data_IF_651811403343
#
_entry.id   IF_651811403343
#
_cell.length_a   1.000
_cell.length_b   1.000
_cell.length_c   1.000
_cell.angle_alpha   90.00
_cell.angle_beta   90.00
_cell.angle_gamma   90.00
#
_symmetry.space_group_name_H-M   'P 1'
#
loop_
_entity.id
_entity.type
_entity.pdbx_description
1 polymer ?
#
# COMPACT_ATOMS: atom_id res chain seq x y z
N UNK A 1 -5.76 -11.74 -9.00
CA UNK A 1 -7.08 -10.96 -9.16
C UNK A 1 -7.60 -11.26 -7.59
N UNK A 2 -8.69 -9.71 -7.32
CA UNK A 2 -9.42 -9.55 -6.61
C UNK A 2 -10.21 -11.03 -6.35
N UNK A 3 -10.95 -10.95 -5.79
CA UNK A 3 -12.02 -12.05 -5.39
C UNK A 3 -13.43 -11.37 -5.29
N UNK A 4 -14.01 -11.43 -6.34
CA UNK A 4 -15.75 -10.63 -5.88
C UNK A 4 -16.08 -11.69 -5.56
N UNK A 5 -16.61 -11.25 -3.99
CA UNK A 5 -17.60 -12.53 -3.14
C UNK A 5 -18.71 -11.74 -3.32
N UNK A 6 -19.65 -12.75 -2.72
CA UNK A 6 -21.02 -12.35 -3.06
C UNK A 6 -21.39 -11.77 -1.62
N UNK A 7 -22.55 -10.78 -1.02
CA UNK A 7 -23.10 -10.82 0.31
C UNK A 7 -22.96 -11.87 1.06
N UNK A 8 -23.93 -13.25 0.40
CA UNK A 8 -24.27 -13.97 1.14
C UNK A 8 -23.17 -15.21 1.03
N UNK A 9 -22.17 -15.19 0.60
CA UNK A 9 -20.47 -15.64 1.31
C UNK A 9 -20.15 -14.90 2.00
N UNK A 10 -19.77 -13.57 1.88
CA UNK A 10 -20.00 -12.76 3.34
C UNK A 10 -20.50 -13.15 4.42
N UNK A 11 -21.79 -13.49 4.62
CA UNK A 11 -22.78 -13.63 4.94
C UNK A 11 -22.39 -15.49 6.20
N UNK A 12 -21.73 -16.21 5.04
CA UNK A 12 -21.57 -18.07 5.36
C UNK A 12 -20.22 -17.30 6.25
N UNK A 13 -19.49 -16.90 5.27
CA UNK A 13 -17.49 -16.49 6.08
C UNK A 13 -17.86 -15.88 7.83
N UNK A 14 -18.70 -14.80 7.69
CA UNK A 14 -19.11 -14.24 8.99
C UNK A 14 -20.03 -15.29 10.02
N UNK A 15 -20.49 -16.05 9.49
CA UNK A 15 -21.21 -17.36 10.67
C UNK A 15 -20.08 -18.34 10.77
N UNK A 16 -19.42 -18.54 10.39
CA UNK A 16 -18.05 -19.28 10.49
C UNK A 16 -16.27 -18.65 10.80
N UNK A 17 -17.09 -17.47 11.24
CA UNK A 17 -15.91 -16.60 12.25
C UNK A 17 -15.96 -16.59 13.56
N UNK A 18 -17.88 -17.27 14.21
CA UNK A 18 -18.12 -17.13 15.68
C UNK A 18 -18.66 -18.30 15.96
N UNK A 19 -19.04 -19.07 14.75
CA UNK A 19 -19.39 -20.36 15.21
C UNK A 19 -18.31 -21.31 13.97
N UNK A 20 -17.27 -21.78 14.74
CA UNK A 20 -16.12 -22.70 14.42
C UNK A 20 -16.71 -24.05 14.02
N UNK A 21 -16.81 -25.03 12.72
CA UNK A 21 -17.31 -26.20 13.14
C UNK A 21 -18.53 -26.09 12.88
N UNK A 22 -19.60 -25.59 12.30
CA UNK A 22 -20.60 -24.90 11.75
C UNK A 22 -21.50 -26.18 10.87
N UNK A 23 -22.85 -26.28 10.81
CA UNK A 23 -23.94 -27.75 10.07
C UNK A 23 -24.39 -27.13 9.28
N UNK A 24 -24.26 -27.45 8.42
CA UNK A 24 -25.57 -26.56 6.62
C UNK A 24 -26.42 -25.10 7.78
N UNK A 25 -27.47 -25.86 8.41
CA UNK A 25 -28.89 -25.26 8.70
C UNK A 25 -28.26 -24.42 10.04
N UNK A 26 -27.07 -23.98 10.24
CA UNK A 26 -26.76 -23.34 11.35
C UNK A 26 -25.82 -21.74 10.90
N UNK A 27 -25.40 -22.18 9.52
CA UNK A 27 -24.96 -21.47 8.62
C UNK A 27 -26.37 -20.34 7.57
N UNK A 28 -26.98 -20.94 7.34
CA UNK A 28 -28.36 -20.45 6.44
C UNK A 28 -28.82 -20.00 7.27
N UNK A 29 -28.74 -18.47 7.29
CA UNK A 29 -28.92 -17.10 8.28
C UNK A 29 -30.16 -16.26 6.78
N UNK A 30 -29.87 -16.68 6.04
CA UNK A 30 -30.54 -15.53 4.93
C UNK A 30 -32.05 -16.49 4.10
N UNK A 31 -32.65 -15.71 3.73
CA UNK A 31 -34.30 -16.14 3.38
C UNK A 31 -33.75 -16.63 2.18
N UNK A 32 -33.04 -17.17 1.54
CA UNK A 32 -32.86 -18.06 0.20
C UNK A 32 -32.94 -19.16 0.08
N UNK A 33 -33.06 -19.89 -0.93
CA UNK A 33 -33.59 -21.31 -1.44
C UNK A 33 -32.10 -22.36 -1.07
N UNK A 34 -32.81 -23.46 -0.40
CA UNK A 34 -31.25 -24.35 -0.26
C UNK A 34 -30.50 -24.60 -1.45
N UNK A 35 -30.90 -24.76 -2.63
CA UNK A 35 -29.83 -24.91 -3.86
C UNK A 35 -29.39 -23.26 -4.17
N UNK A 36 -29.66 -22.75 -3.54
CA UNK A 36 -29.17 -21.31 -3.92
C UNK A 36 -28.04 -20.93 -2.73
N UNK A 37 -28.02 -21.38 -2.06
CA UNK A 37 -27.35 -21.21 -0.33
C UNK A 37 -26.34 -22.69 -0.66
N UNK A 38 -26.40 -23.54 -0.93
CA UNK A 38 -25.78 -24.53 -1.23
C UNK A 38 -24.51 -24.27 -2.54
N UNK A 39 -25.14 -23.79 -3.65
CA UNK A 39 -24.14 -22.85 -4.76
C UNK A 39 -23.09 -22.07 -3.84
N UNK A 40 -23.64 -20.85 -3.52
CA UNK A 40 -22.77 -20.03 -2.59
C UNK A 40 -21.69 -20.56 -1.49
N UNK A 41 -21.81 -21.74 -0.79
CA UNK A 41 -21.39 -22.71 -0.02
C UNK A 41 -19.96 -23.44 -0.74
N UNK A 42 -20.53 -23.76 -1.89
CA UNK A 42 -19.58 -24.68 -2.88
C UNK A 42 -18.57 -23.73 -3.13
N UNK A 43 -19.07 -22.64 -3.75
CA UNK A 43 -18.14 -22.01 -4.49
C UNK A 43 -17.06 -21.07 -3.48
N UNK A 44 -17.01 -20.96 -2.10
CA UNK A 44 -16.08 -20.69 -1.10
C UNK A 44 -15.37 -22.05 -0.93
N UNK A 45 -15.95 -23.21 -0.63
CA UNK A 45 -15.03 -24.25 -0.85
C UNK A 45 -13.98 -24.34 -1.95
N UNK A 46 -14.42 -24.12 -2.91
CA UNK A 46 -13.78 -23.96 -4.44
C UNK A 46 -12.96 -23.22 -4.28
N UNK A 47 -13.01 -21.86 -3.57
CA UNK A 47 -11.91 -20.78 -3.37
C UNK A 47 -10.91 -21.29 -2.62
N UNK A 48 -11.55 -22.51 -1.78
CA UNK A 48 -10.66 -22.96 -0.61
C UNK A 48 -10.55 -21.85 0.56
N UNK A 49 -11.35 -21.21 0.80
CA UNK A 49 -11.99 -20.61 1.97
C UNK A 49 -12.92 -21.48 2.64
N UNK A 50 -13.20 -22.54 3.08
CA UNK A 50 -14.30 -22.93 3.41
C UNK A 50 -13.71 -24.52 3.11
N UNK A 51 -13.61 -25.50 3.99
CA UNK A 51 -13.39 -26.79 3.83
C UNK A 51 -14.94 -27.28 4.75
N UNK A 52 -15.24 -28.59 4.28
CA UNK A 52 -16.54 -29.75 4.56
C UNK A 52 -15.87 -30.79 5.16
N UNK A 53 -15.95 -31.15 6.34
CA UNK A 53 -15.25 -32.28 7.06
C UNK A 53 -16.93 -32.90 7.92
N UNK A 54 -16.73 -34.07 7.32
CA UNK A 54 -18.21 -34.78 8.32
C UNK A 54 -19.41 -34.18 8.38
N UNK A 55 -19.57 -33.09 7.32
CA UNK A 55 -21.33 -32.62 7.82
C UNK A 55 -21.08 -31.33 8.08
N UNK A 56 -19.92 -30.86 8.40
CA UNK A 56 -19.40 -29.65 9.19
C UNK A 56 -18.24 -28.90 8.36
N UNK A 57 -19.07 -27.94 8.44
CA UNK A 57 -17.53 -26.38 8.04
C UNK A 57 -17.27 -25.79 8.39
N UNK A 58 -15.64 -25.26 8.21
CA UNK A 58 -14.76 -24.51 8.65
C UNK A 58 -14.24 -23.49 7.64
N UNK A 59 -13.30 -22.73 8.48
CA UNK A 59 -12.36 -21.88 7.67
C UNK A 59 -11.50 -22.14 7.31
N UNK A 60 -10.89 -22.51 6.77
CA UNK A 60 -9.54 -22.50 6.39
C UNK A 60 -8.64 -21.74 6.70
N UNK A 61 -7.14 -21.68 7.01
CA UNK A 61 -6.46 -20.45 7.47
C UNK A 61 -6.52 -19.45 6.31
N UNK A 62 -6.54 -19.50 4.68
CA UNK A 62 -6.74 -18.34 3.96
C UNK A 62 -8.05 -17.90 4.17
N UNK A 63 -9.20 -18.87 4.39
CA UNK A 63 -10.72 -18.50 4.39
C UNK A 63 -10.43 -17.15 6.24
N UNK A 64 -9.93 -17.78 7.09
CA UNK A 64 -9.59 -17.01 8.64
C UNK A 64 -9.04 -15.42 7.89
N UNK A 65 -7.94 -15.79 7.48
CA UNK A 65 -7.04 -14.22 6.86
C UNK A 65 -8.16 -13.19 6.40
N UNK A 66 -8.96 -14.21 4.96
CA UNK A 66 -9.69 -13.71 4.33
C UNK A 66 -11.08 -13.09 4.86
N UNK A 67 -11.64 -13.45 5.97
CA UNK A 67 -12.67 -13.10 6.64
C UNK A 67 -12.21 -12.40 7.92
N UNK A 68 -11.21 -12.63 8.37
CA UNK A 68 -10.91 -11.38 9.54
C UNK A 68 -10.72 -9.90 8.65
N UNK A 69 -10.59 -9.82 7.52
CA UNK A 69 -10.82 -8.26 6.75
C UNK A 69 -11.94 -7.43 6.80
N UNK A 70 -12.95 -8.54 7.04
CA UNK A 70 -14.49 -7.80 7.32
C UNK A 70 -14.90 -6.83 8.17
N UNK A 71 -15.26 -5.67 7.97
CA UNK A 71 -16.12 -5.46 8.80
C UNK A 71 -17.28 -6.10 9.45
N UNK A 72 -17.70 -7.00 10.13
CA UNK A 72 -18.75 -8.34 10.86
C UNK A 72 -19.97 -7.70 10.58
N UNK A 73 -20.70 -6.04 10.81
CA UNK A 73 -21.59 -5.80 11.09
C UNK A 73 -21.95 -4.96 9.92
N UNK A 74 -20.94 -4.68 8.93
CA UNK A 74 -21.66 -4.09 7.66
C UNK A 74 -21.36 -5.08 6.54
N UNK A 75 -20.92 -6.27 6.88
CA UNK A 75 -20.78 -7.19 5.92
C UNK A 75 -20.35 -7.22 4.66
N UNK A 76 -19.24 -6.01 4.63
CA UNK A 76 -18.10 -5.91 3.69
C UNK A 76 -16.93 -6.10 4.08
N UNK A 77 -16.01 -6.40 3.05
CA UNK A 77 -14.70 -6.31 3.24
C UNK A 77 -14.16 -4.41 3.27
N UNK A 78 -13.35 -4.48 4.10
CA UNK A 78 -13.30 -3.42 4.76
C UNK A 78 -11.80 -2.52 3.31
N UNK A 79 -11.82 -1.10 2.82
CA UNK A 79 -10.92 -0.94 2.66
C UNK A 79 -9.34 -0.55 3.25
N UNK A 80 -8.52 -1.07 2.84
CA UNK A 80 -7.25 -0.56 4.02
C UNK A 80 -6.66 0.20 3.54
N UNK A 81 -5.60 1.53 4.00
CA UNK A 81 -4.71 2.08 3.65
C UNK A 81 -3.54 1.04 3.12
N UNK A 82 -2.92 1.51 2.06
CA UNK A 82 -1.35 0.49 1.12
C UNK A 82 -0.14 1.25 2.15
N UNK A 83 0.40 0.34 2.46
CA UNK A 83 1.56 0.51 2.83
C UNK A 83 2.95 0.34 2.39
N UNK A 84 3.31 1.48 1.72
CA UNK A 84 4.43 1.54 1.06
C UNK A 84 5.83 2.36 1.79
N UNK A 85 7.16 2.18 1.06
CA UNK A 85 8.20 3.30 1.07
C UNK A 85 8.60 4.24 0.70
N UNK A 86 8.76 5.29 1.23
CA UNK A 86 9.51 6.62 0.14
C UNK A 86 11.10 6.82 0.98
N UNK A 87 11.93 6.74 -0.59
CA UNK A 87 13.29 6.85 -0.73
C UNK A 87 14.15 7.88 -0.97
N UNK A 88 14.42 8.99 0.13
CA UNK A 88 15.14 10.09 -0.28
C UNK A 88 16.88 9.99 -0.35
N UNK A 89 17.26 9.87 -1.22
CA UNK A 89 18.29 9.75 -1.59
C UNK A 89 19.42 10.96 -1.68
N UNK A 90 20.32 11.23 -1.29
CA UNK A 90 20.90 12.68 -0.88
C UNK A 90 22.51 12.16 -1.19
N UNK A 91 23.17 12.89 -1.78
CA UNK A 91 24.76 13.03 -2.08
C UNK A 91 25.17 14.02 -1.69
N UNK A 92 26.60 14.11 -1.46
CA UNK A 92 27.43 15.41 -1.78
C UNK A 92 28.63 15.52 -3.27
N UNK A 93 28.04 16.61 -3.50
CA UNK A 93 28.47 16.61 -5.05
C UNK A 93 29.02 18.06 -5.01
N UNK A 94 30.49 18.18 -5.36
CA UNK A 94 31.39 19.65 -5.46
C UNK A 94 30.88 20.41 -4.19
N UNK A 95 30.95 19.80 -2.82
CA UNK A 95 30.51 20.73 -1.67
C UNK A 95 28.98 21.14 -1.76
N UNK A 96 28.27 20.79 -2.40
CA UNK A 96 26.94 20.58 -2.21
C UNK A 96 25.61 19.74 -2.18
N UNK A 97 24.91 19.64 -1.32
CA UNK A 97 23.77 18.68 -1.35
C UNK A 97 22.95 18.52 -2.60
N UNK A 98 23.08 17.16 -2.97
CA UNK A 98 22.25 16.82 -4.16
C UNK A 98 21.04 16.15 -3.42
N UNK A 99 20.36 16.04 -4.24
CA UNK A 99 18.26 15.28 -3.93
C UNK A 99 18.25 14.53 -5.37
N UNK A 100 18.10 12.94 -4.98
CA UNK A 100 17.39 12.02 -6.12
C UNK A 100 15.83 12.25 -6.07
N UNK A 101 15.26 12.84 -7.42
CA UNK A 101 14.02 12.95 -7.42
C UNK A 101 13.58 12.11 -9.15
N UNK A 102 12.48 11.54 -8.38
CA UNK A 102 11.92 10.83 -9.92
C UNK A 102 10.57 11.91 -10.62
N UNK A 103 10.74 12.19 -11.68
CA UNK A 103 9.77 12.36 -11.96
C UNK A 103 8.79 11.15 -13.06
N UNK A 104 8.04 11.36 -12.48
CA UNK A 104 6.92 10.29 -12.51
C UNK A 104 6.41 10.10 -13.91
N UNK A 105 6.07 9.71 -15.34
CA UNK A 105 5.73 9.35 -16.16
C UNK A 105 4.80 8.30 -16.15
N UNK A 106 3.76 8.22 -15.42
CA UNK A 106 2.59 7.27 -15.39
C UNK A 106 1.42 7.66 -14.59
N UNK A 107 0.21 7.28 -15.07
CA UNK A 107 -0.96 7.55 -14.34
C UNK A 107 -0.83 6.71 -13.01
N UNK A 108 -1.71 7.16 -11.95
CA UNK A 108 -2.29 8.44 -11.62
C UNK A 108 -0.64 9.48 -10.99
N UNK A 109 -1.24 10.80 -11.53
CA UNK A 109 0.01 11.66 -11.33
C UNK A 109 0.85 11.83 -12.49
N UNK A 110 0.66 11.93 -13.48
CA UNK A 110 1.74 11.94 -14.38
C UNK A 110 2.17 13.35 -14.78
N UNK A 111 3.77 13.23 -14.68
CA UNK A 111 4.66 14.83 -14.99
C UNK A 111 4.93 15.11 -13.27
N UNK A 112 4.64 13.96 -12.49
CA UNK A 112 4.84 14.61 -10.76
C UNK A 112 5.90 14.49 -10.82
N UNK A 113 6.65 15.21 -9.67
CA UNK A 113 7.80 14.78 -8.84
C UNK A 113 8.22 14.20 -7.57
N UNK A 114 8.68 13.58 -6.97
CA UNK A 114 8.59 13.13 -5.54
C UNK A 114 9.91 12.14 -5.79
N UNK A 115 10.11 11.58 -4.41
CA UNK A 115 11.21 10.52 -4.07
C UNK A 115 10.80 9.09 -4.84
N UNK A 116 12.18 8.50 -4.87
CA UNK A 116 11.62 6.84 -5.42
C UNK A 116 10.12 6.25 -3.98
N UNK A 117 9.25 5.82 -4.54
CA UNK A 117 8.44 4.64 -4.03
C UNK A 117 8.00 3.63 -4.15
N UNK A 118 8.16 2.66 -3.22
CA UNK A 118 7.55 1.31 -3.92
C UNK A 118 6.58 0.80 -2.57
N UNK A 119 5.71 -0.58 -3.03
CA UNK A 119 4.26 -0.96 -2.21
C UNK A 119 5.43 -2.07 -1.56
N UNK A 120 4.71 -1.77 -0.28
CA UNK A 120 5.60 -3.16 0.45
C UNK A 120 4.71 -4.34 0.23
N UNK A 121 5.44 -5.61 -0.19
CA UNK A 121 4.44 -6.81 -0.70
C UNK A 121 4.03 -7.68 0.57
N UNK A 122 3.34 -8.50 0.37
CA UNK A 122 2.15 -9.42 1.36
C UNK A 122 3.90 -10.26 1.86
N UNK A 123 3.92 -10.03 3.62
CA UNK A 123 5.00 -10.61 4.42
C UNK A 123 6.31 -10.17 4.02
N UNK A 124 6.75 -8.89 2.78
CA UNK A 124 8.04 -8.04 3.19
C UNK A 124 8.16 -7.36 3.88
N UNK A 125 9.77 -7.35 4.63
CA UNK A 125 9.86 -6.27 5.59
C UNK A 125 10.05 -4.86 4.93
N UNK A 126 9.80 -3.23 5.66
CA UNK A 126 9.79 -2.30 4.53
C UNK A 126 10.82 -2.03 4.47
N UNK A 127 12.10 -2.38 5.26
CA UNK A 127 13.29 -1.95 4.86
C UNK A 127 14.06 -3.12 3.74
N UNK A 128 13.52 -4.09 3.79
CA UNK A 128 13.73 -4.93 2.44
C UNK A 128 13.40 -4.20 1.16
N UNK A 129 11.92 -3.69 1.22
CA UNK A 129 11.21 -3.16 0.06
C UNK A 129 12.20 -2.19 -0.41
N UNK A 130 12.52 -1.13 0.79
CA UNK A 130 13.29 0.05 0.60
C UNK A 130 14.55 -0.29 -0.50
N UNK A 131 15.35 -1.31 0.11
CA UNK A 131 16.68 -1.93 -0.63
C UNK A 131 16.11 -2.40 -1.84
N UNK A 132 14.95 -3.18 -2.10
CA UNK A 132 14.51 -3.47 -3.68
C UNK A 132 14.25 -2.82 -4.62
N UNK A 133 13.12 -1.80 -4.29
CA UNK A 133 12.69 -0.76 -4.73
C UNK A 133 13.11 0.45 -5.44
N UNK A 134 14.33 0.74 -4.19
CA UNK A 134 15.68 1.49 -4.70
C UNK A 134 16.32 1.32 -5.83
N UNK A 135 16.82 -0.11 -5.59
CA UNK A 135 17.61 -0.83 -6.72
C UNK A 135 16.98 -0.83 -7.96
N UNK A 136 15.73 -1.36 -7.90
CA UNK A 136 14.62 -1.28 -9.29
C UNK A 136 14.52 -0.16 -10.15
N UNK A 137 14.54 0.74 -9.33
CA UNK A 137 14.16 2.31 -9.76
C UNK A 137 15.26 2.80 -10.35
N UNK A 138 16.29 2.32 -9.48
CA UNK A 138 17.62 3.58 -9.70
C UNK A 138 18.88 2.92 -10.16
N UNK A 139 18.89 1.45 -9.98
CA UNK A 139 19.93 1.00 -10.35
C UNK A 139 21.12 1.31 -8.90
N UNK A 140 20.60 1.54 -7.78
CA UNK A 140 21.51 2.32 -6.93
C UNK A 140 21.02 1.15 -5.67
N UNK A 141 22.27 0.90 -4.58
CA UNK A 141 22.30 0.38 -3.05
C UNK A 141 22.92 1.67 -2.36
N UNK A 142 22.73 1.56 -1.26
CA UNK A 142 23.00 2.76 -0.45
C UNK A 142 22.97 2.47 0.98
N UNK A 143 23.37 3.54 2.13
CA UNK A 143 22.71 3.33 3.42
C UNK A 143 21.26 3.72 3.85
N UNK A 144 20.95 3.16 4.12
CA UNK A 144 18.98 3.19 4.34
C UNK A 144 18.73 3.53 5.73
N UNK A 145 18.50 5.01 6.55
CA UNK A 145 18.01 5.30 7.64
C UNK A 145 16.26 5.58 7.76
N UNK A 146 15.92 4.71 8.55
CA UNK A 146 14.41 5.26 8.96
C UNK A 146 14.61 6.72 9.57
N UNK A 147 13.30 7.25 8.95
CA UNK A 147 13.67 8.59 9.51
C UNK A 147 12.16 9.16 10.02
N UNK A 148 10.88 8.06 9.57
CA UNK A 148 9.97 8.34 9.91
C UNK A 148 8.75 7.52 9.21
N UNK A 149 7.28 8.00 9.34
CA UNK A 149 6.12 7.15 9.05
C UNK A 149 5.47 8.59 8.50
N UNK A 150 4.57 8.58 7.75
CA UNK A 150 4.24 9.83 7.13
C UNK A 150 2.85 9.32 6.65
N UNK A 151 1.63 9.31 7.12
CA UNK A 151 0.19 8.94 6.80
C UNK A 151 -0.33 10.08 5.46
N UNK A 152 -0.17 10.02 4.16
CA UNK A 152 -1.07 10.88 3.22
C UNK A 152 -2.56 10.14 3.23
N UNK A 153 -3.23 11.06 3.13
CA UNK A 153 -4.66 11.30 2.51
C UNK A 153 -4.37 12.05 1.15
N UNK A 154 -4.74 11.80 -0.32
CA UNK A 154 -5.36 11.97 -0.88
C UNK A 154 -6.84 12.16 -1.37
N UNK A 155 -7.37 13.94 -1.42
CA UNK A 155 -9.20 13.93 -1.61
C UNK A 155 -8.73 14.39 -2.85
N UNK A 156 -9.94 14.40 -3.27
CA UNK A 156 -10.87 14.92 -5.06
C UNK A 156 -10.98 16.48 -4.15
N UNK A 157 -11.24 17.21 -5.15
CA UNK A 157 -11.66 18.60 -4.90
C UNK A 157 -12.88 18.88 -4.05
N UNK A 158 -13.91 17.25 -4.52
CA UNK A 158 -15.32 17.20 -3.64
C UNK A 158 -15.07 16.14 -2.70
N UNK A 159 -13.97 16.14 -1.98
CA UNK A 159 -14.11 15.41 -0.49
C UNK A 159 -13.83 13.67 -0.89
N UNK A 160 -13.86 13.78 -2.05
CA UNK A 160 -13.57 11.76 -2.07
C UNK A 160 -12.37 11.52 -1.80
N UNK A 161 -11.98 10.91 -0.90
CA UNK A 161 -10.61 10.24 -0.70
C UNK A 161 -10.32 8.98 -1.68
N UNK A 162 -9.53 9.64 -2.29
CA UNK A 162 -8.29 8.90 -3.50
C UNK A 162 -7.79 7.83 -3.13
N UNK A 163 -7.11 8.08 -2.24
CA UNK A 163 -5.63 7.54 -1.95
C UNK A 163 -5.75 7.67 -0.37
N UNK A 164 -5.37 6.66 0.40
CA UNK A 164 -4.97 6.27 1.26
C UNK A 164 -3.55 5.24 1.62
N UNK A 165 -2.75 5.77 2.19
CA UNK A 165 -1.00 5.78 2.29
C UNK A 165 -0.20 6.06 3.04
N UNK A 166 0.68 4.72 4.06
CA UNK A 166 1.71 4.80 4.65
C UNK A 166 2.49 4.98 4.25
N UNK A 167 3.77 5.54 4.48
CA UNK A 167 4.83 5.88 4.08
C UNK A 167 5.93 5.59 4.88
N UNK A 168 6.76 4.41 5.24
CA UNK A 168 7.73 4.55 5.54
C UNK A 168 8.91 5.12 5.16
N UNK A 169 9.50 6.34 5.41
CA UNK A 169 10.40 7.34 4.63
C UNK A 169 11.89 7.15 5.18
N UNK A 170 13.11 6.29 4.43
CA UNK A 170 13.91 6.38 4.36
C UNK A 170 14.76 7.63 3.74
N UNK A 171 15.78 8.05 4.33
CA UNK A 171 16.97 8.18 4.14
C UNK A 171 17.92 7.64 3.24
N UNK A 172 18.24 7.88 1.73
CA UNK A 172 19.77 6.58 1.86
C UNK A 172 20.36 7.65 1.49
N UNK A 173 21.68 7.43 1.97
CA UNK A 173 22.92 7.72 1.62
C UNK A 173 24.33 7.27 1.04
N UNK A 174 25.57 7.24 0.89
CA UNK A 174 26.92 6.55 0.18
C UNK A 174 26.04 6.00 -0.36
N UNK A 175 24.94 6.32 -1.69
CA UNK A 175 24.97 5.33 -2.81
C UNK A 175 25.79 5.17 -3.92
N UNK A 176 25.65 3.29 -4.32
CA UNK A 176 26.93 2.69 -5.16
C UNK A 176 25.97 2.48 -6.43
N UNK A 177 26.17 1.74 -7.22
CA UNK A 177 25.96 1.55 -8.43
C UNK A 177 25.84 1.94 -9.81
N UNK A 178 25.29 1.32 -10.88
CA UNK A 178 24.64 2.28 -12.37
C UNK A 178 23.56 2.70 -11.94
N UNK A 179 23.69 3.91 -12.23
CA UNK A 179 22.77 4.72 -11.96
C UNK A 179 21.99 4.77 -13.12
N UNK A 180 20.45 4.66 -13.25
CA UNK A 180 19.55 4.71 -13.99
C UNK A 180 18.84 5.97 -14.24
N UNK A 181 18.77 6.91 -15.27
CA UNK A 181 18.74 7.78 -15.19
C UNK A 181 17.04 8.15 -15.97
N UNK A 182 16.94 6.61 -17.19
CA UNK A 182 15.21 6.46 -17.33
C UNK A 182 15.06 5.00 -16.84
N UNK A 183 13.80 4.82 -16.38
CA UNK A 183 13.07 3.76 -15.65
C UNK A 183 11.79 3.57 -16.71
N UNK A 184 11.14 2.48 -17.02
CA UNK A 184 10.00 2.30 -17.50
C UNK A 184 8.27 3.67 -16.76
N UNK A 185 8.40 3.88 -15.38
CA UNK A 185 7.78 4.38 -14.95
C UNK A 185 7.61 6.13 -14.51
N UNK A 186 9.11 6.34 -15.27
CA UNK A 186 9.44 7.91 -15.08
C UNK A 186 11.53 8.28 -15.48
N UNK A 187 11.65 9.49 -14.81
CA UNK A 187 12.88 9.94 -15.30
C UNK A 187 13.46 10.37 -13.78
N UNK A 188 14.79 9.50 -13.60
CA UNK A 188 15.52 9.64 -12.12
C UNK A 188 16.57 11.17 -12.86
N UNK A 189 16.15 12.17 -11.53
CA UNK A 189 17.30 13.17 -11.67
C UNK A 189 17.77 13.45 -10.18
N UNK A 190 19.28 13.84 -10.45
CA UNK A 190 19.99 14.48 -9.15
C UNK A 190 19.70 16.06 -9.25
N UNK A 191 19.21 16.54 -8.72
CA UNK A 191 19.09 18.42 -8.10
C UNK A 191 18.97 18.52 -7.43
N UNK A 192 19.98 20.14 -7.24
CA UNK A 192 20.39 21.22 -6.05
C UNK A 192 19.00 21.12 -5.44
N UNK A 193 18.99 21.45 -4.33
CA UNK A 193 17.86 22.08 -3.21
C UNK A 193 17.24 23.20 -3.75
N UNK A 194 18.21 24.17 -4.76
CA UNK A 194 17.74 25.24 -5.21
C UNK A 194 16.63 25.06 -6.57
N UNK A 195 17.11 23.84 -6.78
CA UNK A 195 16.42 23.48 -8.18
C UNK A 195 15.31 22.47 -7.63
N UNK A 196 15.10 22.03 -6.42
CA UNK A 196 13.65 21.33 -6.09
C UNK A 196 12.62 22.28 -5.22
N UNK A 197 12.95 23.18 -4.78
CA UNK A 197 12.29 24.07 -4.47
C UNK A 197 11.54 25.07 -5.22
N UNK A 198 11.78 25.18 -7.01
CA UNK A 198 11.31 25.66 -7.81
C UNK A 198 10.47 24.55 -8.72
N UNK A 199 10.32 23.07 -8.57
CA UNK A 199 9.56 22.22 -8.74
C UNK A 199 8.47 22.36 -8.45
N UNK A 200 7.32 22.47 -9.77
CA UNK A 200 5.54 22.68 -9.57
C UNK A 200 5.47 20.93 -9.90
N UNK A 201 4.02 20.83 -9.02
CA UNK A 201 3.66 19.58 -8.78
C UNK A 201 4.20 18.22 -8.45
N UNK A 202 4.59 18.29 -7.02
CA UNK A 202 5.53 17.82 -6.06
C UNK A 202 4.65 16.99 -5.15
N UNK A 203 4.81 15.53 -5.22
CA UNK A 203 4.27 15.39 -3.74
C UNK A 203 4.59 15.38 -2.47
N UNK A 204 5.74 16.31 -2.22
CA UNK A 204 6.64 16.47 -0.82
C UNK A 204 7.21 17.60 -1.55
N UNK A 205 6.88 19.21 -1.15
CA UNK A 205 7.54 20.32 -0.71
C UNK A 205 9.18 19.91 -0.46
N UNK A 206 10.07 20.45 -0.37
CA UNK A 206 11.54 20.55 -0.12
C UNK A 206 11.69 20.34 1.49
N UNK A 207 10.62 21.83 1.84
CA UNK A 207 10.74 22.08 3.77
C UNK A 207 9.96 20.71 4.17
N UNK A 208 9.14 19.86 3.55
CA UNK A 208 8.33 18.86 4.12
C UNK A 208 9.56 18.04 4.45
N UNK A 209 10.17 17.73 2.76
CA UNK A 209 11.21 16.04 3.23
C UNK A 209 12.17 16.76 3.74
N UNK A 210 12.79 17.94 4.10
CA UNK A 210 13.67 19.03 5.04
C UNK A 210 13.45 18.20 6.47
N UNK A 211 12.14 18.88 6.80
CA UNK A 211 11.30 18.62 8.34
C UNK A 211 11.83 16.91 8.51
N UNK A 212 11.44 16.08 7.72
CA UNK A 212 11.35 14.50 7.88
C UNK A 212 13.07 13.99 8.03
N UNK A 213 13.68 14.51 6.99
CA UNK A 213 15.74 14.11 6.62
C UNK A 213 16.01 14.26 8.14
N UNK A 214 15.88 15.48 8.58
CA UNK A 214 16.56 16.35 9.30
C UNK A 214 16.39 16.28 10.77
N UNK A 215 15.43 14.93 11.06
CA UNK A 215 14.94 15.10 12.54
C UNK A 215 15.50 14.01 12.73
N UNK A 216 16.18 14.25 13.97
CA UNK A 216 17.05 13.70 15.41
C UNK A 216 15.91 12.42 16.00
N UNK A 217 14.67 12.31 15.70
CA UNK A 217 13.70 11.49 16.24
C UNK A 217 13.01 11.06 15.08
N UNK A 218 12.72 9.77 15.44
CA UNK A 218 11.67 9.17 14.93
C UNK A 218 10.53 9.88 14.66
N UNK A 219 9.88 10.30 13.13
CA UNK A 219 8.46 11.37 13.33
C UNK A 219 7.27 10.66 12.64
N UNK A 220 6.02 10.75 13.58
CA UNK A 220 4.54 10.38 12.40
C UNK A 220 4.23 11.72 12.39
N UNK A 221 3.98 11.59 11.15
CA UNK A 221 3.19 12.92 9.84
C UNK A 221 2.21 12.54 9.85
N UNK A 222 1.11 13.42 9.69
CA UNK A 222 0.06 13.01 8.74
C UNK A 222 -0.64 13.90 8.30
N UNK A 223 -0.54 13.77 6.52
CA UNK A 223 -0.71 15.25 5.46
C UNK A 223 -2.17 14.81 4.98
N UNK A 224 -3.13 16.00 4.79
CA UNK A 224 -3.83 16.09 3.29
C UNK A 224 -3.68 16.74 2.52
N UNK A 225 -4.09 15.81 1.18
CA UNK A 225 -3.79 16.84 0.20
C UNK A 225 -5.14 16.90 -0.74
N UNK A 226 -5.35 17.97 -1.09
CA UNK A 226 -6.79 18.46 -2.31
C UNK A 226 -6.22 18.67 -3.44
N UNK A 227 -6.36 17.24 -4.65
CA UNK A 227 -5.72 17.44 -6.11
C UNK A 227 -7.13 17.48 -7.07
N UNK A 228 -6.42 18.55 -8.10
CA UNK A 228 -7.94 19.02 -9.31
C UNK A 228 -8.32 17.52 -10.27
N UNK A 229 -7.22 16.50 -10.05
CA UNK A 229 -6.80 15.36 -11.09
C UNK A 229 -6.41 14.09 -10.16
N UNK A 230 -6.59 12.92 -10.87
CA UNK A 230 -6.02 11.82 -10.13
C UNK A 230 -5.76 10.97 -11.08
#
# INVERSE_FOLDING_TARGET
MELKIHDFQLSILRELLFRPNARFRDLKKVDITNDHFTFHLKQLVKEGLVIKQNKVYSLTDEGKEFANRMDTEALRIERQGKIAVGLHAVRLRNGKTEHLVHQRLKEPFYGWYGSQSGKVRWGENPLDCAKREFREETGLTGKFTLKGIVHYHHFHQDGRLLEDKYFWIYKVENTKGDFMEEVPEGKNIWISEAKYRKLKNVFATFDEVREVLNSKKLLYLDRARFVKSY
#
